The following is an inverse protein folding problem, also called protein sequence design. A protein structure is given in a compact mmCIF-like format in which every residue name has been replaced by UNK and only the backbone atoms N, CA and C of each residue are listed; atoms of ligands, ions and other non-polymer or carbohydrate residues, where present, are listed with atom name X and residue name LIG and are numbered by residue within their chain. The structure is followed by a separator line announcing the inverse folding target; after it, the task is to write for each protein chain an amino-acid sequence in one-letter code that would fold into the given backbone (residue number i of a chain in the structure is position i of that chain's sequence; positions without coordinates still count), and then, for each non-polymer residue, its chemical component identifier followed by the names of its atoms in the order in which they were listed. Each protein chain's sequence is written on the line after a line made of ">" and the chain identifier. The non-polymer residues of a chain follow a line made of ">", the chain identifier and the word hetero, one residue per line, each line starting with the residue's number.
data_IF_178877331142
#
_entry.id   IF_178877331142
#
_cell.length_a   1.000
_cell.length_b   1.000
_cell.length_c   1.000
_cell.angle_alpha   90.00
_cell.angle_beta   90.00
_cell.angle_gamma   90.00
#
_symmetry.space_group_name_H-M   'P 1'
#
loop_
_entity.id
_entity.type
_entity.pdbx_description
1 polymer ?
#
# COMPACT_ATOMS: atom_id res chain seq x y z
N UNK A 1 21.89 30.16 11.53
CA UNK A 1 21.88 28.64 11.93
C UNK A 1 21.33 28.37 13.38
N UNK A 2 21.61 29.01 14.54
CA UNK A 2 21.50 28.89 16.16
C UNK A 2 20.17 27.98 16.10
N UNK A 3 19.01 28.91 15.45
CA UNK A 3 17.03 28.43 15.24
C UNK A 3 17.08 26.83 14.46
N UNK A 4 18.01 26.76 13.05
CA UNK A 4 17.82 25.12 12.51
C UNK A 4 18.00 24.09 13.34
N UNK A 5 19.31 24.61 14.37
CA UNK A 5 19.61 23.58 15.79
C UNK A 5 18.85 23.24 16.78
N UNK A 6 18.48 24.29 16.77
CA UNK A 6 17.14 24.77 18.21
C UNK A 6 15.93 23.56 17.82
N UNK A 7 15.90 23.99 16.49
CA UNK A 7 14.24 22.85 15.82
C UNK A 7 14.78 21.66 15.55
N UNK A 8 16.04 21.41 15.38
CA UNK A 8 16.25 20.05 15.08
C UNK A 8 16.31 19.01 16.65
N UNK A 9 16.76 19.90 17.44
CA UNK A 9 16.51 19.01 19.01
C UNK A 9 15.23 19.07 19.74
N UNK A 10 14.62 20.02 19.42
CA UNK A 10 13.14 20.06 19.34
C UNK A 10 12.57 18.78 18.79
N UNK A 11 12.23 18.83 17.70
CA UNK A 11 11.93 17.81 16.59
C UNK A 11 12.22 16.28 16.90
N UNK A 12 13.38 16.10 17.39
CA UNK A 12 13.95 14.73 17.81
C UNK A 12 13.17 14.30 18.99
N UNK A 13 13.52 15.13 20.18
CA UNK A 13 13.13 15.15 21.59
C UNK A 13 11.05 14.59 21.08
N UNK A 14 10.79 15.87 20.37
CA UNK A 14 9.05 15.44 20.58
C UNK A 14 8.75 14.35 19.74
N UNK A 15 9.66 13.72 19.11
CA UNK A 15 9.36 12.72 17.85
C UNK A 15 9.54 11.43 19.16
N UNK A 16 10.45 11.28 19.85
CA UNK A 16 10.09 9.76 21.02
C UNK A 16 9.29 10.13 21.47
N UNK A 17 8.89 11.63 21.88
CA UNK A 17 7.17 11.14 23.28
C UNK A 17 6.42 11.13 22.05
N UNK A 18 6.46 11.02 21.11
CA UNK A 18 4.86 10.84 19.78
C UNK A 18 5.01 9.65 19.53
N UNK A 19 5.57 8.89 20.01
CA UNK A 19 5.64 7.18 20.10
C UNK A 19 5.33 7.02 18.15
N UNK A 20 6.03 6.73 17.51
CA UNK A 20 6.64 7.13 16.14
C UNK A 20 6.48 5.42 16.06
N UNK A 21 5.58 5.32 14.80
CA UNK A 21 5.53 3.88 14.18
C UNK A 21 6.44 3.98 12.90
N UNK A 22 6.51 2.96 12.29
CA UNK A 22 7.36 2.56 11.04
C UNK A 22 5.84 2.55 10.10
N UNK A 23 6.22 3.63 9.03
CA UNK A 23 5.13 3.17 7.86
C UNK A 23 5.60 1.91 6.71
N UNK A 24 5.24 1.81 6.28
CA UNK A 24 5.40 1.22 5.01
C UNK A 24 4.79 1.30 3.17
N UNK A 25 4.90 1.41 2.28
CA UNK A 25 4.28 2.23 1.19
C UNK A 25 3.37 1.09 0.43
N UNK A 26 1.96 1.55 0.03
CA UNK A 26 1.19 1.11 -0.14
C UNK A 26 1.05 1.13 -1.64
N UNK A 27 0.96 0.28 -2.61
CA UNK A 27 0.64 0.58 -3.85
C UNK A 27 -0.45 0.17 -4.43
N UNK A 28 -1.29 1.09 -5.17
CA UNK A 28 -2.64 1.04 -6.06
C UNK A 28 -2.26 -0.04 -7.30
N UNK A 29 -2.36 -1.70 -7.17
CA UNK A 29 -2.39 -2.72 -8.60
C UNK A 29 -3.64 -2.16 -9.35
N UNK A 30 -3.71 -1.98 -10.52
CA UNK A 30 -4.58 -2.64 -11.74
C UNK A 30 -4.26 -3.75 -12.25
N UNK A 31 -5.22 -4.97 -12.17
CA UNK A 31 -4.52 -6.18 -12.47
C UNK A 31 -5.80 -6.31 -13.76
N UNK A 32 -5.45 -6.52 -15.32
CA UNK A 32 -6.78 -7.33 -16.06
C UNK A 32 -6.54 -8.50 -15.95
N UNK A 33 -7.53 -9.46 -15.99
CA UNK A 33 -7.77 -10.59 -16.05
C UNK A 33 -8.84 -11.42 -16.74
N UNK A 34 -8.67 -12.51 -17.43
CA UNK A 34 -9.96 -12.97 -17.56
C UNK A 34 -10.37 -13.67 -16.79
N UNK A 35 -12.63 -13.91 -16.82
CA UNK A 35 -12.91 -13.98 -15.51
C UNK A 35 -12.59 -15.20 -14.43
N UNK A 36 -12.10 -16.70 -15.47
CA UNK A 36 -11.88 -17.96 -15.20
C UNK A 36 -11.05 -17.85 -13.98
N UNK A 37 -10.19 -16.63 -13.73
CA UNK A 37 -8.94 -16.78 -12.76
C UNK A 37 -9.08 -15.72 -11.96
N UNK A 38 -10.74 -15.15 -12.09
CA UNK A 38 -11.02 -14.22 -10.30
C UNK A 38 -10.68 -14.83 -9.44
N UNK A 39 -10.77 -16.20 -9.24
CA UNK A 39 -10.86 -16.82 -7.81
C UNK A 39 -9.23 -16.55 -7.22
N UNK A 40 -8.24 -17.19 -8.34
CA UNK A 40 -6.99 -17.32 -7.82
C UNK A 40 -6.62 -15.75 -7.71
N UNK A 41 -7.11 -14.30 -8.42
CA UNK A 41 -6.42 -13.31 -8.00
C UNK A 41 -6.95 -13.05 -6.89
N UNK A 42 -7.72 -13.30 -6.81
CA UNK A 42 -8.47 -12.88 -5.11
C UNK A 42 -7.64 -13.05 -3.86
N UNK A 43 -7.20 -14.86 -4.24
CA UNK A 43 -6.58 -15.78 -3.56
C UNK A 43 -5.23 -14.93 -3.24
N UNK A 44 -4.41 -14.88 -4.26
CA UNK A 44 -3.20 -13.78 -4.23
C UNK A 44 -2.91 -12.42 -3.60
N UNK A 45 -3.96 -11.85 -3.77
CA UNK A 45 -3.69 -10.63 -3.35
C UNK A 45 -4.21 -10.71 -1.96
N UNK A 46 -5.19 -11.50 -0.92
CA UNK A 46 -5.07 -11.98 0.21
C UNK A 46 -4.21 -12.43 1.10
N UNK A 47 -2.94 -12.90 0.11
CA UNK A 47 -1.78 -13.85 0.51
C UNK A 47 -0.65 -12.75 0.76
N UNK A 48 -1.12 -11.67 -0.04
CA UNK A 48 -0.45 -10.44 -0.22
C UNK A 48 -0.37 -9.44 0.58
N UNK A 49 -1.36 -9.08 1.97
CA UNK A 49 -1.67 -8.94 2.55
C UNK A 49 -2.41 -7.39 2.06
N UNK A 50 -2.71 -8.06 0.77
CA UNK A 50 -3.89 -6.80 -0.19
C UNK A 50 -4.85 -6.72 0.14
N UNK A 51 -6.08 -5.41 -0.63
CA UNK A 51 -7.24 -4.80 -0.48
C UNK A 51 -7.71 -4.85 -1.44
N UNK A 52 -8.90 -5.27 -2.01
CA UNK A 52 -9.42 -5.39 -3.09
C UNK A 52 -10.47 -3.95 -2.77
N UNK A 53 -10.20 -3.06 -3.48
CA UNK A 53 -10.90 -1.64 -3.56
C UNK A 53 -12.37 -2.16 -4.49
N UNK A 54 -11.85 -2.49 -5.52
CA UNK A 54 -13.16 -2.68 -6.25
C UNK A 54 -12.82 -3.52 -7.94
N UNK A 55 -13.80 -3.48 -9.35
CA UNK A 55 -13.80 -4.29 -9.95
C UNK A 55 -14.46 -3.73 -11.09
N UNK A 56 -14.06 -3.36 -12.26
CA UNK A 56 -14.31 -3.01 -13.77
C UNK A 56 -14.39 -3.44 -14.97
N UNK A 57 -15.31 -4.12 -15.36
CA UNK A 57 -15.66 -4.79 -16.54
C UNK A 57 -14.77 -3.94 -17.73
N UNK A 58 -13.63 -4.57 -18.68
CA UNK A 58 -13.08 -4.12 -19.40
C UNK A 58 -12.99 -5.31 -20.17
N UNK A 59 -14.10 -4.98 -21.70
CA UNK A 59 -13.66 -5.65 -23.13
C UNK A 59 -13.81 -6.95 -22.91
N UNK A 60 -14.12 -7.86 -21.87
CA UNK A 60 -14.81 -9.22 -21.75
C UNK A 60 -13.87 -9.79 -21.07
N UNK A 61 -13.06 -8.88 -20.03
CA UNK A 61 -12.01 -9.38 -19.09
C UNK A 61 -12.36 -8.27 -18.18
N UNK A 62 -12.21 -8.70 -16.80
CA UNK A 62 -12.21 -8.06 -15.78
C UNK A 62 -11.05 -7.51 -14.74
N UNK A 63 -10.97 -6.14 -14.90
CA UNK A 63 -9.80 -5.19 -14.09
C UNK A 63 -10.42 -5.46 -12.57
N UNK A 64 -9.33 -5.80 -11.58
CA UNK A 64 -9.21 -6.17 -10.34
C UNK A 64 -8.33 -4.09 -10.13
N UNK A 65 -8.77 -3.81 -8.79
CA UNK A 65 -8.21 -2.62 -8.58
C UNK A 65 -7.75 -2.94 -7.19
N UNK A 66 -6.78 -3.06 -6.80
CA UNK A 66 -6.01 -3.20 -5.07
C UNK A 66 -5.27 -2.56 -4.64
N UNK A 67 -4.84 -2.37 -3.39
CA UNK A 67 -4.46 -1.78 -2.80
C UNK A 67 -3.12 -3.40 -2.39
N UNK A 68 -2.21 -2.74 -2.51
CA UNK A 68 -1.11 -4.24 -1.74
C UNK A 68 0.29 -3.40 -1.04
N UNK A 69 0.98 -4.04 -0.16
CA UNK A 69 2.21 -3.22 0.43
C UNK A 69 3.49 -3.66 -0.59
N UNK A 70 4.54 -2.80 -1.03
CA UNK A 70 5.09 -2.62 -2.07
C UNK A 70 6.04 -3.97 -1.54
N UNK A 71 6.01 -4.32 -0.07
CA UNK A 71 6.91 -5.21 0.15
C UNK A 71 6.56 -6.92 -0.31
N UNK A 72 5.44 -6.77 -0.54
CA UNK A 72 4.69 -7.90 -1.41
C UNK A 72 4.66 -8.47 -2.52
N UNK A 73 4.79 -7.54 -3.14
CA UNK A 73 4.89 -7.20 -4.71
C UNK A 73 6.39 -7.81 -4.99
N UNK A 74 7.35 -8.21 -4.61
CA UNK A 74 8.52 -8.79 -5.00
C UNK A 74 8.70 -10.00 -5.64
#
# INVERSE_FOLDING_TARGET
>A
MAFKVAANLAFKKGMELASPVLLEPIMKASITIPDEYMGDIMGDINKKRGRVLGMEPIDGKQMVIAEVPLSEMQ
#
